data_IF_219100003684
#
_entry.id   IF_219100003684
#
_cell.length_a   1.000
_cell.length_b   1.000
_cell.length_c   1.000
_cell.angle_alpha   90.00
_cell.angle_beta   90.00
_cell.angle_gamma   90.00
#
_symmetry.space_group_name_H-M   'P 1'
#
loop_
_entity.id
_entity.type
_entity.pdbx_description
1 polymer ?
#
# COMPACT_ATOMS: atom_id res chain seq x y z
N UNK A 1 1.52 21.50 -59.20
CA UNK A 1 0.55 20.57 -59.22
C UNK A 1 1.69 19.56 -58.49
N UNK A 2 3.27 19.38 -58.62
CA UNK A 2 4.17 18.25 -57.86
C UNK A 2 3.99 18.49 -56.63
N UNK A 3 3.94 19.84 -55.83
CA UNK A 3 3.73 19.92 -54.32
C UNK A 3 2.08 19.53 -53.82
N UNK A 4 1.20 19.21 -54.82
CA UNK A 4 -0.07 18.84 -54.01
C UNK A 4 0.06 17.28 -53.56
N UNK A 5 0.57 16.73 -55.03
CA UNK A 5 1.01 14.92 -54.64
C UNK A 5 2.13 14.72 -53.68
N UNK A 6 3.38 15.60 -53.60
CA UNK A 6 4.15 15.42 -52.72
C UNK A 6 3.50 15.67 -50.94
N UNK A 7 2.74 16.64 -50.66
CA UNK A 7 1.61 16.72 -49.23
C UNK A 7 1.08 15.91 -49.24
N UNK A 8 0.19 14.86 -50.25
CA UNK A 8 -0.68 14.15 -50.17
C UNK A 8 -0.08 12.75 -49.55
N UNK A 9 1.03 12.24 -50.51
CA UNK A 9 1.93 11.38 -49.98
C UNK A 9 2.62 11.28 -48.63
N UNK A 10 2.97 12.65 -48.18
CA UNK A 10 3.29 12.91 -46.70
C UNK A 10 2.34 12.81 -45.62
N UNK A 11 1.44 12.63 -46.39
CA UNK A 11 -0.08 13.09 -45.12
C UNK A 11 -0.58 11.36 -45.03
N UNK A 12 -0.01 10.45 -46.28
CA UNK A 12 -0.82 9.35 -46.37
C UNK A 12 0.66 8.19 -45.04
N UNK A 13 2.16 8.93 -45.38
CA UNK A 13 2.90 8.25 -44.63
C UNK A 13 2.24 8.80 -43.00
N UNK A 14 2.28 9.91 -42.55
CA UNK A 14 2.07 10.56 -41.18
C UNK A 14 0.71 9.73 -40.72
N UNK A 15 -0.54 9.26 -41.55
CA UNK A 15 -1.56 8.71 -41.12
C UNK A 15 -1.38 6.98 -40.46
N UNK A 16 -0.46 6.37 -41.45
CA UNK A 16 0.28 5.14 -41.39
C UNK A 16 1.08 5.23 -40.17
N UNK A 17 1.81 6.14 -39.86
CA UNK A 17 2.46 6.45 -38.66
C UNK A 17 1.14 6.78 -37.50
N UNK A 18 0.66 7.54 -37.75
CA UNK A 18 -0.67 7.47 -36.56
C UNK A 18 -1.11 5.79 -36.46
N UNK A 19 -1.73 5.06 -37.71
CA UNK A 19 -2.31 4.08 -36.80
C UNK A 19 -1.35 2.86 -36.17
N UNK A 20 0.33 3.19 -36.78
CA UNK A 20 0.67 2.24 -35.90
C UNK A 20 1.44 2.49 -34.46
N UNK A 21 1.28 3.67 -34.33
CA UNK A 21 1.27 4.12 -33.08
C UNK A 21 0.09 4.04 -31.95
N UNK A 22 -1.02 4.01 -32.33
CA UNK A 22 -2.66 3.66 -32.37
C UNK A 22 -2.57 2.33 -31.30
N UNK A 23 -2.10 1.49 -32.89
CA UNK A 23 -1.62 0.39 -31.78
C UNK A 23 -0.68 -0.79 -31.01
N UNK A 24 0.30 0.30 -30.83
CA UNK A 24 1.19 0.61 -29.92
C UNK A 24 0.63 1.23 -28.75
N UNK A 25 -0.35 2.02 -28.57
CA UNK A 25 -0.64 2.43 -27.50
C UNK A 25 -2.07 1.64 -26.89
N UNK A 26 -2.48 1.06 -27.67
CA UNK A 26 -3.68 -0.49 -27.93
C UNK A 26 -2.94 -1.54 -26.87
N UNK A 27 -1.68 -2.24 -27.02
CA UNK A 27 -1.49 -2.56 -26.09
C UNK A 27 -0.72 -2.30 -25.26
N UNK A 28 -0.12 -1.07 -24.87
CA UNK A 28 -0.01 -0.67 -23.78
C UNK A 28 -0.75 -0.58 -23.09
N UNK A 29 -1.92 -0.27 -22.91
CA UNK A 29 -2.69 0.19 -22.66
C UNK A 29 -3.62 -1.16 -21.69
N UNK A 30 -3.58 -2.53 -22.86
CA UNK A 30 -3.83 -3.83 -22.56
C UNK A 30 -2.92 -4.08 -21.30
N UNK A 31 -2.14 -3.96 -21.94
CA UNK A 31 -1.33 -4.08 -20.39
C UNK A 31 -0.76 -3.19 -19.24
N UNK A 32 -1.30 -2.07 -19.57
CA UNK A 32 -1.36 -1.83 -18.02
C UNK A 32 -2.97 -2.02 -17.58
N UNK A 33 -3.75 -2.18 -18.14
CA UNK A 33 -5.24 -2.78 -17.58
C UNK A 33 -4.76 -4.10 -16.89
N UNK A 34 -3.95 -5.07 -17.54
CA UNK A 34 -3.52 -6.46 -16.51
C UNK A 34 -2.73 -6.30 -15.63
N UNK A 35 -1.83 -5.17 -15.73
CA UNK A 35 -1.05 -4.92 -14.12
C UNK A 35 -2.14 -3.98 -13.28
N UNK A 36 -3.06 -2.99 -13.13
CA UNK A 36 -3.91 -2.74 -12.43
C UNK A 36 -4.85 -3.77 -12.10
N UNK A 37 -5.13 -5.03 -12.60
CA UNK A 37 -6.06 -6.31 -11.98
C UNK A 37 -5.13 -6.82 -11.60
N UNK A 38 -3.71 -7.09 -11.38
CA UNK A 38 -2.68 -7.96 -10.78
C UNK A 38 -2.61 -7.00 -9.32
N UNK A 39 -2.39 -5.88 -9.37
CA UNK A 39 -2.29 -5.05 -7.99
C UNK A 39 -3.53 -4.99 -7.23
N UNK A 40 -4.34 -5.14 -7.88
CA UNK A 40 -5.89 -5.10 -7.26
C UNK A 40 -5.86 -6.35 -6.95
N UNK A 41 -5.41 -7.40 -7.16
CA UNK A 41 -5.31 -9.01 -6.55
C UNK A 41 -4.36 -9.21 -5.32
N UNK A 42 -3.57 -8.40 -5.65
CA UNK A 42 -1.98 -8.63 -4.31
C UNK A 42 -2.74 -7.26 -3.12
N UNK A 43 -3.27 -6.36 -3.65
CA UNK A 43 -3.97 -5.59 -2.61
C UNK A 43 -5.16 -6.19 -1.56
N UNK A 44 -6.00 -6.79 -2.61
CA UNK A 44 -7.54 -7.53 -2.22
C UNK A 44 -6.26 -9.14 -1.13
N UNK A 45 -5.16 -9.69 -1.34
CA UNK A 45 -4.56 -10.52 -0.47
C UNK A 45 -3.98 -9.85 0.70
N UNK A 46 -3.22 -8.61 0.85
CA UNK A 46 -2.78 -8.16 1.38
C UNK A 46 -3.91 -7.10 2.80
N UNK A 47 -5.17 -6.99 1.97
CA UNK A 47 -5.97 -6.37 3.09
C UNK A 47 -6.56 -8.03 3.77
N UNK A 48 -7.04 -9.25 2.65
CA UNK A 48 -6.92 -10.38 4.03
C UNK A 48 -6.14 -10.57 4.74
N UNK A 49 -4.93 -10.28 4.80
CA UNK A 49 -3.40 -10.77 5.92
C UNK A 49 -3.83 -9.75 6.63
N UNK A 50 -4.07 -8.59 6.71
CA UNK A 50 -3.82 -7.27 7.50
C UNK A 50 -4.86 -7.76 8.93
N UNK A 51 -6.01 -7.84 7.51
CA UNK A 51 -7.45 -8.66 8.50
C UNK A 51 -7.50 -9.82 9.85
N UNK A 52 -6.57 -10.66 8.84
CA UNK A 52 -6.09 -11.55 10.45
C UNK A 52 -4.93 -11.68 11.10
N UNK A 53 -4.09 -10.40 11.12
CA UNK A 53 -2.99 -9.90 11.90
C UNK A 53 -4.03 -8.86 12.96
N UNK A 54 -4.80 -8.65 12.57
CA UNK A 54 -5.94 -7.63 13.40
C UNK A 54 -6.67 -8.71 14.41
N UNK A 55 -6.84 -9.97 13.69
CA UNK A 55 -7.57 -10.88 14.64
C UNK A 55 -6.39 -11.42 15.81
N UNK A 56 -5.51 -11.50 15.47
CA UNK A 56 -4.25 -12.13 16.16
C UNK A 56 -4.00 -11.36 17.35
N UNK A 57 -3.65 -9.75 16.91
CA UNK A 57 -3.41 -8.61 17.85
C UNK A 57 -4.71 -8.67 18.83
N UNK A 58 -5.54 -8.78 18.31
CA UNK A 58 -6.90 -8.84 19.56
C UNK A 58 -6.93 -9.37 20.23
N UNK A 59 -6.61 -11.32 19.98
CA UNK A 59 -6.51 -12.23 20.64
C UNK A 59 -5.09 -12.21 22.26
N UNK A 60 -3.82 -11.74 21.09
CA UNK A 60 -2.77 -11.27 22.27
C UNK A 60 -3.16 -10.09 23.03
N UNK A 61 -3.68 -9.44 22.45
CA UNK A 61 -4.55 -8.56 23.66
C UNK A 61 -5.49 -9.40 24.83
N UNK A 62 -6.27 -9.59 24.64
CA UNK A 62 -6.91 -10.52 25.49
C UNK A 62 -6.37 -11.30 26.37
N UNK A 63 -5.27 -11.92 26.28
CA UNK A 63 -4.40 -12.79 26.87
C UNK A 63 -3.48 -11.89 27.44
N UNK A 64 -2.73 -10.63 27.20
CA UNK A 64 -2.38 -9.48 27.73
C UNK A 64 -3.33 -9.00 29.18
N UNK A 65 -4.61 -8.80 28.87
CA UNK A 65 -5.48 -8.52 29.58
C UNK A 65 -5.56 -9.81 31.23
N UNK A 66 -5.76 -10.84 30.61
CA UNK A 66 -5.99 -11.97 31.72
C UNK A 66 -4.76 -12.01 32.44
N UNK A 67 -3.70 -12.23 31.58
CA UNK A 67 -2.15 -12.77 32.39
C UNK A 67 -2.09 -10.86 33.41
N UNK A 68 -2.49 -10.06 33.08
CA UNK A 68 -2.16 -8.87 33.73
C UNK A 68 -2.82 -9.04 35.43
N UNK A 69 -4.51 -9.53 35.05
CA UNK A 69 -5.04 -10.03 36.23
C UNK A 69 -4.66 -10.78 37.21
N UNK A 70 -4.16 -11.95 36.32
CA UNK A 70 -3.35 -12.95 37.17
C UNK A 70 -2.20 -12.33 37.95
N UNK A 71 -1.21 -11.69 37.28
CA UNK A 71 -0.28 -11.34 38.24
C UNK A 71 -0.85 -10.55 39.02
N UNK A 72 -1.37 -9.68 39.31
CA UNK A 72 -2.61 -8.60 40.02
C UNK A 72 -2.73 -9.40 41.27
N UNK A 73 -3.17 -10.66 41.15
CA UNK A 73 -4.32 -11.77 42.49
C UNK A 73 -2.96 -12.72 42.87
N UNK A 74 -2.07 -12.57 42.07
CA UNK A 74 -0.85 -13.33 42.47
C UNK A 74 -0.27 -12.45 43.29
N UNK A 75 -0.10 -10.99 43.35
CA UNK A 75 0.50 -10.02 44.41
C UNK A 75 -0.25 -9.96 45.47
N UNK A 76 -1.80 -9.65 45.56
CA UNK A 76 -2.17 -9.75 46.56
C UNK A 76 -2.10 -11.49 47.31
N UNK A 77 -2.29 -12.29 46.69
CA UNK A 77 -2.18 -13.84 47.38
C UNK A 77 -0.94 -13.78 48.11
N UNK A 78 0.07 -13.16 47.78
CA UNK A 78 1.72 -13.05 48.18
C UNK A 78 1.67 -12.10 49.17
N UNK A 79 0.99 -11.20 49.37
CA UNK A 79 0.61 -9.95 50.34
C UNK A 79 -0.26 -10.37 51.52
N UNK A 80 -0.77 -11.75 51.48
CA UNK A 80 -1.45 -12.51 52.49
C UNK A 80 -1.22 -13.11 52.66
N UNK A 81 0.19 -14.03 52.31
CA UNK A 81 0.87 -14.90 53.26
C UNK A 81 2.36 -14.31 53.63
N UNK A 82 2.55 -13.16 53.32
CA UNK A 82 3.16 -12.16 54.19
C UNK A 82 2.59 -11.66 55.65
N UNK A 83 1.62 -10.99 55.98
CA UNK A 83 0.53 -11.30 57.51
C UNK A 83 0.70 -12.19 57.60
N UNK A 84 0.82 -13.33 56.78
CA UNK A 84 0.65 -14.88 58.29
C UNK A 84 2.18 -15.04 58.56
N UNK A 85 3.44 -14.83 57.71
CA UNK A 85 4.37 -15.11 58.34
C UNK A 85 4.83 -14.17 59.99
N UNK A 86 4.52 -12.79 59.35
CA UNK A 86 4.51 -11.91 60.38
C UNK A 86 3.74 -12.31 61.77
N UNK A 87 2.81 -13.33 61.65
CA UNK A 87 1.92 -13.28 62.61
C UNK A 87 2.82 -14.65 63.26
N UNK A 88 3.45 -15.61 62.49
CA UNK A 88 4.03 -16.94 62.92
C UNK A 88 5.40 -16.51 63.63
N UNK A 89 6.08 -15.28 63.09
CA UNK A 89 7.19 -14.58 64.04
C UNK A 89 6.89 -13.99 64.92
N UNK A 90 5.52 -13.47 65.65
CA UNK A 90 5.53 -13.04 66.48
C UNK A 90 5.17 -14.35 67.78
N UNK A 91 4.46 -14.90 66.80
CA UNK A 91 4.08 -16.25 67.95
C UNK A 91 5.70 -17.11 68.21
N UNK A 92 6.18 -16.94 67.41
CA UNK A 92 7.84 -18.00 68.14
C UNK A 92 8.23 -16.81 68.53
N UNK A 93 8.77 -15.65 68.51
CA UNK A 93 9.04 -14.56 69.60
C UNK A 93 8.54 -14.45 70.67
N UNK A 94 7.17 -14.96 71.41
CA UNK A 94 6.41 -15.21 71.91
C UNK A 94 6.29 -16.07 73.27
N UNK A 95 7.10 -16.91 72.04
CA UNK A 95 7.27 -18.52 72.48
C UNK A 95 8.88 -19.09 73.44
N UNK A 96 9.37 -18.32 72.57
CA UNK A 96 11.12 -17.66 72.91
C UNK A 96 10.79 -17.66 73.88
N UNK A 97 10.15 -15.91 74.55
CA UNK A 97 9.78 -15.37 75.50
C UNK A 97 9.31 -16.09 76.52
N UNK A 98 8.31 -16.96 76.03
CA UNK A 98 7.66 -17.83 77.49
C UNK A 98 8.94 -19.02 77.86
N UNK A 99 9.77 -19.52 76.76
CA UNK A 99 10.47 -20.85 76.60
C UNK A 99 11.86 -20.02 77.91
N UNK A 100 12.28 -18.85 77.88
CA UNK A 100 13.06 -18.10 78.36
C UNK A 100 12.83 -17.96 80.26
N UNK A 101 11.83 -17.35 79.98
CA UNK A 101 10.78 -17.09 81.35
C UNK A 101 10.70 -19.05 82.41
N UNK A 102 10.16 -19.57 81.38
CA UNK A 102 10.02 -21.10 82.29
C UNK A 102 11.86 -21.73 82.48
N UNK A 103 12.81 -21.30 81.62
CA UNK A 103 14.23 -21.64 81.87
C UNK A 103 14.64 -21.05 83.56
N UNK A 104 14.55 -19.81 83.40
CA UNK A 104 14.97 -19.11 84.68
C UNK A 104 14.17 -19.75 85.85
N UNK A 105 12.93 -19.55 85.86
CA UNK A 105 12.44 -20.01 87.00
C UNK A 105 12.15 -21.77 87.24
N UNK A 106 12.80 -22.44 86.08
CA UNK A 106 13.32 -23.81 86.14
C UNK A 106 15.28 -24.02 87.24
N UNK A 107 15.53 -23.20 86.77
CA UNK A 107 16.58 -22.57 87.26
C UNK A 107 16.72 -22.65 88.87
N UNK A 108 15.55 -21.49 89.19
CA UNK A 108 15.45 -21.14 90.31
C UNK A 108 14.92 -22.22 91.34
N UNK A 109 14.37 -22.94 91.19
CA UNK A 109 13.89 -24.58 91.77
C UNK A 109 14.82 -25.34 91.95
N UNK A 110 16.01 -25.47 91.27
CA UNK A 110 17.26 -25.96 91.39
C UNK A 110 16.67 -27.56 91.03
N UNK A 111 17.52 -28.91 91.91
CA UNK A 111 17.37 -29.96 91.70
C UNK A 111 15.92 -30.81 91.59
N UNK A 112 14.84 -30.36 91.98
CA UNK A 112 13.38 -30.21 91.63
C UNK A 112 13.56 -29.45 89.86
N UNK A 113 13.87 -28.94 89.47
CA UNK A 113 13.41 -28.25 88.02
C UNK A 113 14.34 -28.71 86.92
N UNK A 114 15.48 -29.28 87.27
CA UNK A 114 16.68 -30.15 86.02
C UNK A 114 15.83 -30.36 84.67
N UNK A 115 14.60 -30.93 84.87
CA UNK A 115 13.36 -31.58 83.92
C UNK A 115 13.16 -30.62 83.28
N UNK A 116 12.62 -29.65 83.92
CA UNK A 116 11.95 -28.61 83.53
C UNK A 116 12.60 -27.70 82.58
N UNK A 117 14.00 -27.68 82.83
CA UNK A 117 14.93 -26.48 82.02
C UNK A 117 15.18 -27.44 81.02
N UNK A 118 15.48 -28.26 80.64
CA UNK A 118 15.72 -29.16 79.60
C UNK A 118 14.32 -29.24 78.34
N UNK A 119 13.64 -28.69 79.36
CA UNK A 119 12.56 -29.13 77.82
C UNK A 119 12.24 -27.33 77.50
N UNK A 120 12.43 -26.43 78.95
CA UNK A 120 12.47 -25.53 78.12
C UNK A 120 13.54 -24.67 77.59
N UNK A 121 14.28 -25.50 77.48
CA UNK A 121 15.77 -24.88 76.36
C UNK A 121 15.38 -25.37 75.46
N UNK A 122 14.91 -26.76 75.05
CA UNK A 122 14.59 -27.39 73.54
C UNK A 122 13.48 -26.62 73.12
N UNK A 123 12.14 -26.08 73.54
CA UNK A 123 11.64 -25.21 73.61
C UNK A 123 11.75 -23.90 72.80
N UNK A 124 12.70 -23.64 73.69
CA UNK A 124 13.81 -21.88 73.10
C UNK A 124 14.37 -22.10 72.04
N UNK A 125 15.29 -23.69 71.88
CA UNK A 125 15.90 -23.58 70.34
C UNK A 125 14.91 -23.57 68.78
N UNK A 126 13.48 -24.23 69.57
CA UNK A 126 12.33 -24.40 68.43
C UNK A 126 11.93 -23.43 67.98
N UNK A 127 12.06 -22.57 68.97
CA UNK A 127 11.16 -20.83 68.56
C UNK A 127 12.18 -20.39 68.07
N UNK A 128 13.58 -20.31 68.07
CA UNK A 128 14.73 -19.69 67.33
C UNK A 128 14.72 -20.36 65.96
N UNK A 129 14.55 -21.54 66.14
CA UNK A 129 14.76 -22.24 64.24
C UNK A 129 13.84 -21.55 63.44
N UNK A 130 11.87 -21.73 64.46
CA UNK A 130 10.85 -21.34 63.52
C UNK A 130 10.86 -19.78 63.36
N UNK A 131 11.89 -18.82 64.10
CA UNK A 131 12.03 -17.53 63.76
C UNK A 131 13.05 -17.32 62.40
N UNK A 132 13.96 -18.33 62.50
CA UNK A 132 15.05 -18.42 61.22
C UNK A 132 14.43 -18.62 59.81
N UNK A 133 13.37 -20.09 60.13
CA UNK A 133 12.75 -20.23 58.91
C UNK A 133 11.79 -19.56 58.40
N UNK A 134 11.40 -18.61 59.54
CA UNK A 134 10.18 -17.43 58.41
C UNK A 134 10.64 -16.54 57.68
N UNK A 135 11.80 -15.57 58.85
CA UNK A 135 12.98 -15.13 57.86
C UNK A 135 13.05 -15.34 56.58
N UNK A 136 13.68 -16.81 56.25
CA UNK A 136 14.05 -17.16 54.88
C UNK A 136 12.61 -17.53 53.91
N UNK A 137 11.31 -17.78 54.82
CA UNK A 137 9.92 -17.26 53.47
C UNK A 137 9.94 -15.75 53.74
N UNK A 138 9.70 -15.29 54.43
CA UNK A 138 9.82 -13.80 54.32
C UNK A 138 10.59 -12.85 52.82
N UNK A 139 11.72 -13.53 53.20
CA UNK A 139 12.62 -12.59 51.83
C UNK A 139 12.32 -14.13 50.66
N UNK A 140 12.07 -14.86 50.44
CA UNK A 140 11.03 -15.81 49.40
C UNK A 140 10.29 -14.56 49.17
N UNK A 141 9.30 -14.40 50.02
CA UNK A 141 7.65 -13.71 49.47
C UNK A 141 7.87 -12.55 48.85
N UNK A 142 8.94 -11.58 49.42
CA UNK A 142 9.52 -10.04 49.08
C UNK A 142 10.22 -10.53 47.55
N UNK A 143 10.81 -11.46 47.49
CA UNK A 143 11.64 -11.43 46.10
C UNK A 143 10.33 -12.00 44.81
N UNK A 144 9.22 -12.85 45.70
CA UNK A 144 7.87 -12.79 44.63
C UNK A 144 7.67 -11.35 44.21
N UNK A 145 6.79 -11.04 45.52
CA UNK A 145 6.30 -9.72 44.94
C UNK A 145 7.12 -8.74 43.80
N UNK A 146 8.31 -8.74 44.43
CA UNK A 146 9.56 -7.85 43.60
C UNK A 146 8.89 -8.65 42.08
N UNK A 147 8.82 -9.62 41.93
CA UNK A 147 9.04 -10.34 40.30
C UNK A 147 7.48 -9.66 39.89
N UNK A 148 6.59 -9.90 40.80
CA UNK A 148 4.63 -10.18 40.01
C UNK A 148 5.04 -8.52 39.76
N UNK A 149 5.80 -8.00 40.37
CA UNK A 149 5.97 -6.14 40.51
C UNK A 149 6.20 -5.74 38.75
N UNK A 150 7.46 -6.66 38.50
CA UNK A 150 8.24 -6.21 37.25
C UNK A 150 7.04 -6.98 36.60
N UNK A 151 6.83 -7.90 36.31
CA UNK A 151 5.99 -9.06 35.19
C UNK A 151 4.50 -7.79 34.98
N UNK A 152 3.75 -7.25 36.33
CA UNK A 152 2.92 -6.14 36.15
C UNK A 152 3.57 -4.97 35.34
N UNK A 153 4.39 -4.49 35.39
CA UNK A 153 5.19 -3.38 34.55
C UNK A 153 4.96 -4.03 33.14
N UNK A 154 5.85 -4.95 32.83
CA UNK A 154 6.16 -5.82 31.75
C UNK A 154 5.03 -6.09 30.77
N UNK A 155 3.93 -6.23 31.38
CA UNK A 155 2.50 -6.17 30.65
C UNK A 155 2.15 -4.57 30.34
N UNK A 156 1.92 -4.12 31.43
CA UNK A 156 1.42 -2.70 30.79
C UNK A 156 2.48 -2.10 29.32
N UNK A 157 3.20 -2.24 29.72
CA UNK A 157 4.46 -2.37 28.25
C UNK A 157 3.99 -2.77 27.36
N UNK A 158 3.89 -4.23 27.25
CA UNK A 158 3.08 -5.36 25.88
C UNK A 158 2.05 -4.87 25.75
N UNK A 159 0.85 -4.22 26.91
CA UNK A 159 -0.57 -3.99 26.56
C UNK A 159 -0.72 -2.60 25.37
N UNK A 160 0.48 -1.36 25.50
CA UNK A 160 1.00 -0.53 24.73
C UNK A 160 1.39 -0.79 23.06
N UNK A 161 2.26 -1.69 23.45
CA UNK A 161 2.89 -2.25 22.17
C UNK A 161 1.82 -2.44 21.23
N UNK A 162 0.99 -3.85 22.04
CA UNK A 162 -0.73 -4.43 21.01
C UNK A 162 -1.11 -3.15 20.51
N UNK A 163 -1.75 -2.04 21.20
CA UNK A 163 -2.23 -1.01 20.57
C UNK A 163 -1.53 0.00 19.39
N UNK A 164 -0.52 -0.03 20.12
CA UNK A 164 0.07 0.63 18.91
C UNK A 164 0.18 -0.41 17.92
N UNK A 165 0.20 -1.48 17.58
CA UNK A 165 0.48 -2.62 16.23
C UNK A 165 -0.59 -3.16 15.84
N UNK A 166 -1.91 -2.52 17.01
CA UNK A 166 -3.58 -2.66 15.98
C UNK A 166 -3.37 -0.86 14.83
N UNK A 167 -2.90 0.06 15.99
CA UNK A 167 -3.08 1.24 15.05
C UNK A 167 -2.05 0.92 13.74
N UNK A 168 -1.42 0.55 13.56
CA UNK A 168 -0.55 0.33 12.07
C UNK A 168 -0.82 -0.75 11.49
N UNK A 169 -1.95 -1.77 11.53
CA UNK A 169 -2.53 -2.42 11.27
C UNK A 169 -3.84 -2.12 10.41
N UNK A 170 -4.47 -1.16 11.59
CA UNK A 170 -5.29 -0.55 10.44
C UNK A 170 -5.29 0.23 9.63
N UNK A 171 -3.64 1.59 10.13
CA UNK A 171 -3.56 2.41 8.94
C UNK A 171 -2.99 1.92 7.29
N UNK A 172 -2.51 0.45 7.52
CA UNK A 172 -2.25 -0.59 6.52
C UNK A 172 -3.46 -0.85 5.82
N UNK A 173 -4.26 -1.46 6.38
CA UNK A 173 -6.04 -1.31 5.95
C UNK A 173 -6.21 -0.49 5.44
N UNK A 174 -6.02 1.08 5.40
CA UNK A 174 -6.83 1.81 4.40
C UNK A 174 -5.78 2.34 3.56
N UNK A 175 -4.72 2.14 3.74
CA UNK A 175 -3.86 1.99 2.77
C UNK A 175 -4.34 1.42 1.30
N UNK A 176 -4.00 -0.23 1.85
CA UNK A 176 -4.38 -1.21 0.84
C UNK A 176 -5.84 -1.08 -0.04
N UNK A 177 -7.04 -0.18 1.05
CA UNK A 177 -8.15 0.02 0.60
C UNK A 177 -8.02 1.18 -0.76
N UNK A 178 -6.66 1.88 -0.18
CA UNK A 178 -7.11 3.11 -1.18
C UNK A 178 -5.96 2.76 -2.43
N UNK A 179 -5.20 1.95 -2.51
CA UNK A 179 -4.69 0.89 -3.53
C UNK A 179 -5.82 0.35 -4.48
N UNK A 180 -6.42 -0.44 -3.70
CA UNK A 180 -7.87 -1.26 -4.55
C UNK A 180 -8.39 -0.46 -5.59
N UNK A 181 -8.96 1.05 -5.05
CA UNK A 181 -9.65 2.17 -5.55
C UNK A 181 -8.91 2.69 -6.69
N UNK A 182 -7.60 3.05 -6.42
CA UNK A 182 -6.58 3.66 -7.53
C UNK A 182 -6.56 2.68 -8.53
N UNK A 183 -6.36 1.02 -8.48
CA UNK A 183 -6.43 -0.22 -9.41
C UNK A 183 -7.90 -0.07 -10.17
N UNK A 184 -8.73 0.23 -9.46
CA UNK A 184 -9.97 0.15 -10.19
C UNK A 184 -10.04 1.54 -11.34
N UNK A 185 -9.85 2.60 -10.49
CA UNK A 185 -9.73 4.10 -11.60
C UNK A 185 -8.88 4.06 -12.38
N UNK A 186 -7.98 3.23 -12.41
CA UNK A 186 -6.73 3.07 -13.76
C UNK A 186 -7.59 1.94 -14.66
N UNK A 187 -7.84 1.16 -14.21
CA UNK A 187 -9.04 0.12 -15.06
C UNK A 187 -9.61 0.91 -16.00
N UNK A 188 -10.66 1.74 -15.38
CA UNK A 188 -11.52 2.87 -16.10
C UNK A 188 -11.02 3.52 -17.21
N UNK A 189 -9.81 3.96 -16.59
CA UNK A 189 -9.17 4.95 -17.42
C UNK A 189 -8.51 4.52 -18.43
N UNK A 190 -8.19 3.19 -18.59
CA UNK A 190 -7.45 2.53 -19.82
C UNK A 190 -8.30 1.97 -20.66
N UNK A 191 -9.67 1.68 -20.10
CA UNK A 191 -11.18 1.29 -20.35
C UNK A 191 -11.37 2.83 -21.93
N UNK A 192 -11.41 3.75 -21.24
CA UNK A 192 -11.33 4.85 -22.10
C UNK A 192 -10.92 5.00 -23.34
N UNK A 193 -9.44 4.82 -22.50
CA UNK A 193 -8.40 5.02 -23.79
C UNK A 193 -8.30 4.05 -25.16
N UNK A 194 -8.85 2.78 -24.53
CA UNK A 194 -9.24 1.84 -25.76
C UNK A 194 -10.44 2.42 -26.47
N UNK A 195 -11.19 2.91 -26.16
CA UNK A 195 -12.19 3.55 -27.05
C UNK A 195 -12.07 4.35 -27.61
N UNK A 196 -11.39 5.66 -27.26
CA UNK A 196 -10.28 6.71 -27.72
C UNK A 196 -9.76 6.39 -28.90
N UNK A 197 -9.09 5.13 -28.97
CA UNK A 197 -8.03 4.33 -30.25
C UNK A 197 -8.94 3.77 -30.98
N UNK A 198 -10.20 3.49 -30.53
CA UNK A 198 -10.79 2.55 -31.32
C UNK A 198 -11.95 3.81 -32.36
N UNK A 199 -12.03 4.77 -32.32
CA UNK A 199 -12.28 5.83 -32.94
C UNK A 199 -11.57 6.49 -33.37
N UNK A 200 -10.16 7.14 -32.78
CA UNK A 200 -8.95 7.58 -33.69
C UNK A 200 -8.79 6.39 -34.88
N UNK A 201 -9.06 5.56 -35.11
CA UNK A 201 -8.46 4.48 -36.16
C UNK A 201 -9.66 4.61 -36.89
N UNK A 202 -10.76 4.66 -36.88
CA UNK A 202 -11.88 4.74 -37.40
C UNK A 202 -11.37 5.84 -38.52
N UNK A 203 -11.38 7.30 -37.81
CA UNK A 203 -10.71 8.54 -37.93
C UNK A 203 -9.82 8.61 -38.93
N UNK A 204 -9.13 7.88 -38.64
CA UNK A 204 -7.65 7.85 -39.48
C UNK A 204 -8.02 6.76 -40.69
N UNK A 205 -8.88 5.48 -40.65
CA UNK A 205 -9.50 4.99 -42.21
C UNK A 205 -10.09 5.97 -42.84
N UNK A 206 -10.68 6.88 -42.51
CA UNK A 206 -11.55 8.01 -43.05
C UNK A 206 -10.64 9.02 -44.01
N UNK A 207 -9.89 9.64 -42.98
CA UNK A 207 -8.85 10.30 -43.51
C UNK A 207 -7.68 9.82 -44.92
N UNK A 208 -7.44 8.72 -44.74
CA UNK A 208 -7.10 7.63 -45.53
C UNK A 208 -7.79 7.95 -47.29
N UNK A 209 -9.27 7.67 -47.06
CA UNK A 209 -10.15 7.81 -47.88
C UNK A 209 -10.25 8.76 -48.80
N UNK A 210 -10.08 9.81 -48.07
CA UNK A 210 -10.35 11.61 -48.46
C UNK A 210 -9.05 11.81 -49.03
N UNK A 211 -7.89 11.64 -48.70
CA UNK A 211 -6.65 11.63 -49.18
C UNK A 211 -6.71 10.88 -50.73
N UNK A 212 -6.99 9.84 -50.99
CA UNK A 212 -7.22 8.97 -52.04
C UNK A 212 -8.13 9.50 -53.03
N UNK A 213 -9.21 10.63 -52.48
CA UNK A 213 -10.05 11.16 -53.53
C UNK A 213 -9.28 12.12 -54.00
N UNK A 214 -8.82 13.14 -52.76
CA UNK A 214 -8.11 14.61 -53.31
C UNK A 214 -6.33 13.95 -54.03
N UNK A 215 -6.18 12.80 -54.31
CA UNK A 215 -4.95 12.49 -55.35
C UNK A 215 -5.92 12.36 -56.94
N UNK A 216 -6.94 11.69 -56.91
CA UNK A 216 -7.63 11.60 -57.73
C UNK A 216 -8.41 12.96 -58.62
N UNK A 217 -8.44 13.73 -57.29
CA UNK A 217 -9.16 15.23 -58.21
C UNK A 217 -7.84 15.66 -58.52
N UNK A 218 -6.51 15.50 -57.85
CA UNK A 218 -5.74 16.13 -58.47
C UNK A 218 -5.05 15.97 -60.09
N UNK A 219 -5.15 14.16 -60.09
CA UNK A 219 -5.09 13.47 -61.16
C UNK A 219 -5.31 14.35 -62.91
N UNK A 220 -6.96 14.13 -62.31
CA UNK A 220 -7.88 14.93 -63.26
C UNK A 220 -7.68 16.36 -63.34
N UNK A 221 -7.28 17.58 -62.58
CA UNK A 221 -6.91 18.61 -62.75
C UNK A 221 -5.68 18.85 -63.39
N UNK A 222 -4.83 17.90 -63.25
CA UNK A 222 -3.73 17.76 -64.08
C UNK A 222 -4.24 17.64 -65.67
N UNK A 223 -5.03 16.26 -66.56
CA UNK A 223 -5.49 16.20 -67.35
C UNK A 223 -6.19 17.32 -67.96
N UNK A 224 -6.95 17.72 -66.95
CA UNK A 224 -7.76 19.20 -67.72
C UNK A 224 -6.82 20.04 -67.80
N UNK A 225 -5.89 20.56 -67.28
CA UNK A 225 -4.65 21.38 -67.69
C UNK A 225 -4.15 21.10 -68.72
N UNK A 226 -3.68 19.71 -68.90
CA UNK A 226 -2.79 19.41 -69.91
C UNK A 226 -3.48 19.61 -71.64
N UNK A 227 -5.00 19.09 -71.42
CA UNK A 227 -5.97 19.67 -72.50
C UNK A 227 -6.39 20.80 -72.46
N UNK A 228 -6.04 21.69 -71.40
CA UNK A 228 -6.70 23.33 -71.59
C UNK A 228 -5.44 23.78 -72.52
N UNK A 229 -4.24 23.76 -72.39
CA UNK A 229 -2.57 23.62 -72.70
C UNK A 229 -2.87 23.84 -74.26
N UNK A 230 -3.29 22.34 -74.56
CA UNK A 230 -3.01 22.12 -76.10
C UNK A 230 -4.06 22.74 -76.92
N UNK A 231 -5.58 23.05 -76.12
CA UNK A 231 -6.22 23.81 -77.15
C UNK A 231 -5.88 25.08 -77.15
N UNK A 232 -5.23 25.89 -75.94
CA UNK A 232 -4.65 27.49 -76.14
C UNK A 232 -3.88 27.22 -77.16
N UNK A 233 -3.01 26.37 -77.18
CA UNK A 233 -1.87 25.91 -78.53
C UNK A 233 -2.58 26.17 -80.09
N UNK A 234 -3.48 25.30 -79.68
CA UNK A 234 -4.54 25.15 -81.25
C UNK A 234 -4.94 26.49 -81.77
N UNK A 235 -5.55 27.44 -80.57
CA UNK A 235 -6.44 28.66 -81.23
C UNK A 235 -4.97 29.34 -81.35
N UNK A 236 -3.49 29.68 -80.44
CA UNK A 236 -2.55 30.08 -81.13
C UNK A 236 -2.37 30.18 -82.53
N UNK A 237 -2.30 28.80 -83.03
CA UNK A 237 -1.95 28.22 -84.26
C UNK A 237 -3.20 29.16 -85.63
N UNK A 238 -4.42 28.72 -84.81
CA UNK A 238 -5.44 29.28 -85.69
C UNK A 238 -5.46 30.94 -85.92
N UNK A 239 -5.23 31.53 -84.83
CA UNK A 239 -5.22 33.26 -84.98
C UNK A 239 -4.12 33.53 -85.30
N UNK A 240 -2.76 32.29 -85.67
CA UNK A 240 -1.79 32.65 -86.19
C UNK A 240 -2.22 32.92 -87.97
N UNK A 241 -2.81 31.61 -88.64
CA UNK A 241 -3.36 31.35 -90.23
C UNK A 241 -4.33 32.40 -90.20
N UNK A 242 -5.10 33.15 -89.22
CA UNK A 242 -6.19 33.56 -89.57
C UNK A 242 -5.42 35.36 -90.04
N UNK A 243 -4.52 35.63 -89.11
CA UNK A 243 -4.05 36.75 -89.57
C UNK A 243 -3.12 36.74 -90.59
N UNK A 244 -2.37 35.70 -90.97
CA UNK A 244 -1.84 35.32 -92.11
C UNK A 244 -2.90 35.71 -93.45
N UNK A 245 -4.18 35.26 -93.60
CA UNK A 245 -5.34 35.20 -94.26
C UNK A 245 -5.52 36.80 -94.34
N UNK A 246 -5.52 37.54 -93.33
CA UNK A 246 -6.32 38.73 -93.56
C UNK A 246 -5.11 39.73 -94.15
N UNK A 247 -3.67 39.55 -93.90
CA UNK A 247 -2.41 40.08 -94.49
C UNK A 247 -2.88 39.71 -95.98
N UNK A 248 -2.99 38.67 -96.46
CA UNK A 248 -2.80 37.99 -97.53
C UNK A 248 -4.52 38.81 -98.46
N UNK A 249 -4.99 39.27 -98.03
CA UNK A 249 -6.52 39.85 -98.32
C UNK A 249 -6.57 41.50 -98.34
N UNK A 250 -5.88 41.79 -97.44
CA UNK A 250 -5.52 43.26 -97.33
C UNK A 250 -4.19 43.94 -98.18
N UNK A 251 -3.20 42.61 -98.71
CA UNK A 251 -2.32 43.05 -99.61
C UNK A 251 -2.57 42.97 -100.86
N UNK A 252 -4.04 42.07 -101.13
CA UNK A 252 -4.46 42.69 -102.32
C UNK A 252 -5.29 43.55 -102.96
N UNK A 253 -5.76 44.57 -101.75
CA UNK A 253 -6.82 45.09 -102.08
C UNK A 253 -6.10 46.71 -102.22
N UNK A 254 -4.74 46.86 -102.17
CA UNK A 254 -4.10 48.44 -102.81
C UNK A 254 -3.03 48.12 -103.97
N UNK A 255 -3.66 47.59 -105.51
CA UNK A 255 -3.12 48.22 -106.38
C UNK A 255 -3.56 49.78 -106.97
N UNK A 256 -3.09 50.46 -106.46
CA UNK A 256 -3.43 52.16 -107.22
C UNK A 256 -3.17 52.00 -108.84
N UNK A 257 -4.08 51.95 -109.40
CA UNK A 257 -4.02 51.95 -111.18
C UNK A 257 -3.74 53.35 -111.52
N UNK A 258 -2.18 53.65 -111.84
CA UNK A 258 -1.98 54.53 -112.06
C UNK A 258 -2.18 54.59 -113.53
N UNK A 259 -2.76 55.69 -114.03
CA UNK A 259 -3.12 56.54 -115.44
C UNK A 259 -1.83 57.11 -116.24
#
# INVERSE_FOLDING_TARGET
MNTLHVRTAEAAVAISQMNATAVEIAQNASGASQQADKTMQQAKKGAATVQQSVAAISRVKGQTDILKKDISGLGDQVADIGQIMDVITDIADQTNLLALNAAIEAARAGEAGRGFAVVADEVRKLAEKTMRATAEVSSAITAIQSGAGKAAEGMGDAALAVQEATQLADQSGIALHEILELAGLTTDQVRSIATAFEEQSATSEEIHHVLNEVSGVADQTTSGMERSVTAVEQLALQAGALNKLIQKISGKTYQPSGA
#
